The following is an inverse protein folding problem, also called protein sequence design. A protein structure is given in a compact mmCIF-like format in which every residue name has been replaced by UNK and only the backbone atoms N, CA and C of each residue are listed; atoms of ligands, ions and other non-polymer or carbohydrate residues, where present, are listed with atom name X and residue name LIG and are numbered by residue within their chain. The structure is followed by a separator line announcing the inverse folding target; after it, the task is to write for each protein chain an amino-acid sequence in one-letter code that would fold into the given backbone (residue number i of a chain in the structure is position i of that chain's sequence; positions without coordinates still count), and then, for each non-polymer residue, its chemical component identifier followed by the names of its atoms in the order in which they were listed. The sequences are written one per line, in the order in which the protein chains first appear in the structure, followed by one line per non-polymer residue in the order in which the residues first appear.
data_IF_242018849346
#
_entry.id   IF_242018849346
#
_cell.length_a   1.000
_cell.length_b   1.000
_cell.length_c   1.000
_cell.angle_alpha   90.00
_cell.angle_beta   90.00
_cell.angle_gamma   90.00
#
_symmetry.space_group_name_H-M   'P 1'
#
loop_
_entity.id
_entity.type
_entity.pdbx_description
1 polymer ?
#
# COMPACT_ATOMS: atom_id res chain seq x y z
N UNK A 1 -24.87 -7.82 14.31
CA UNK A 1 -24.21 -8.78 14.92
C UNK A 1 -22.99 -8.08 14.86
N UNK A 2 -22.76 -6.65 15.93
CA UNK A 2 -21.29 -5.63 16.09
C UNK A 2 -20.28 -6.24 16.49
N UNK A 3 -19.48 -7.14 15.59
CA UNK A 3 -18.12 -7.06 15.85
C UNK A 3 -17.33 -6.33 16.70
N UNK A 4 -17.61 -5.77 18.07
CA UNK A 4 -16.34 -4.57 18.82
C UNK A 4 -15.57 -5.82 19.17
N UNK A 5 -14.36 -5.26 18.26
CA UNK A 5 -13.08 -6.06 18.61
C UNK A 5 -13.31 -5.74 20.12
N UNK A 6 -12.88 -6.03 20.82
CA UNK A 6 -13.09 -5.93 22.42
C UNK A 6 -11.34 -5.77 22.73
N UNK A 7 -10.21 -6.10 21.95
CA UNK A 7 -9.38 -5.70 22.27
C UNK A 7 -9.12 -4.52 21.77
N UNK A 8 -9.42 -4.17 20.88
CA UNK A 8 -9.15 -2.62 20.04
C UNK A 8 -10.12 -1.79 21.20
N UNK A 9 -11.53 -2.16 21.62
CA UNK A 9 -11.90 -1.00 22.28
C UNK A 9 -10.87 -1.04 24.11
N UNK A 10 -11.31 -1.91 24.42
CA UNK A 10 -9.53 -1.65 25.55
C UNK A 10 -8.63 -0.76 25.07
N UNK A 11 -7.66 -1.21 24.24
CA UNK A 11 -6.89 -0.38 24.05
C UNK A 11 -7.16 1.13 23.82
N UNK A 12 -7.97 1.64 22.97
CA UNK A 12 -9.01 2.90 22.68
C UNK A 12 -9.00 3.51 24.14
N UNK A 13 -9.47 2.54 25.42
CA UNK A 13 -10.18 3.14 26.96
C UNK A 13 -8.93 3.22 27.46
N UNK A 14 -7.72 2.31 27.50
CA UNK A 14 -6.35 2.88 28.40
C UNK A 14 -5.77 3.77 27.62
N UNK A 15 -5.86 4.35 26.27
CA UNK A 15 -5.24 5.79 25.39
C UNK A 15 -6.32 6.72 26.31
N UNK A 16 -6.97 6.45 26.23
CA UNK A 16 -8.21 7.56 26.53
C UNK A 16 -7.46 7.77 28.48
N UNK A 17 -8.00 7.39 29.39
CA UNK A 17 -7.53 7.34 30.37
C UNK A 17 -6.27 7.29 30.83
N UNK A 18 -4.91 7.41 30.03
CA UNK A 18 -3.57 7.60 30.04
C UNK A 18 -3.59 9.23 29.51
N UNK A 19 -3.90 9.51 28.37
CA UNK A 19 -4.37 11.18 27.97
C UNK A 19 -5.07 11.93 29.33
N UNK A 20 -6.52 11.32 29.99
CA UNK A 20 -6.75 12.01 31.24
C UNK A 20 -6.15 11.93 32.12
N UNK A 21 -4.85 11.23 32.39
CA UNK A 21 -4.21 11.33 33.34
C UNK A 21 -2.26 12.49 33.50
N UNK A 22 -2.59 12.73 32.17
CA UNK A 22 -1.39 13.42 31.71
C UNK A 22 -1.73 14.56 31.37
N UNK A 23 -3.18 15.17 31.09
CA UNK A 23 -3.03 16.75 30.16
C UNK A 23 -2.96 17.90 31.01
N UNK A 24 -2.88 17.11 32.55
CA UNK A 24 -3.00 18.45 33.49
C UNK A 24 -1.09 18.85 34.05
N UNK A 25 -0.81 17.87 33.61
CA UNK A 25 1.31 18.57 33.61
C UNK A 25 1.36 18.62 32.14
N UNK A 26 0.64 18.17 31.05
CA UNK A 26 1.17 18.85 29.94
C UNK A 26 1.71 19.77 29.61
N UNK A 27 3.44 19.78 29.03
CA UNK A 27 4.01 20.73 28.27
C UNK A 27 3.05 21.17 27.13
N UNK A 28 3.94 22.59 26.88
CA UNK A 28 3.23 23.31 25.93
C UNK A 28 2.99 22.56 24.28
N UNK A 29 3.75 21.68 23.96
CA UNK A 29 3.51 20.89 22.50
C UNK A 29 3.32 19.23 23.17
N UNK A 30 2.99 18.36 24.48
CA UNK A 30 2.55 18.26 24.90
C UNK A 30 0.88 17.85 24.90
N UNK A 31 0.69 19.49 24.72
CA UNK A 31 -0.72 19.61 24.90
C UNK A 31 -1.49 18.99 23.58
N UNK A 32 -0.36 19.52 22.69
CA UNK A 32 -0.95 20.13 21.04
C UNK A 32 -1.01 18.03 20.47
N UNK A 33 -0.17 17.47 21.36
CA UNK A 33 -0.03 15.93 20.99
C UNK A 33 -1.07 15.51 21.35
N UNK A 34 -1.62 15.56 22.83
CA UNK A 34 -2.72 14.78 23.62
C UNK A 34 -4.15 15.42 22.35
N UNK A 35 -4.25 16.78 22.67
CA UNK A 35 -5.23 17.23 21.54
C UNK A 35 -5.62 16.12 19.87
N UNK A 36 -4.06 15.92 19.62
CA UNK A 36 -4.35 15.28 18.28
C UNK A 36 -4.38 13.72 18.71
N UNK A 37 -4.50 13.09 19.64
CA UNK A 37 -4.69 11.89 20.26
C UNK A 37 -6.14 11.89 20.17
N UNK A 38 -6.69 12.72 20.58
CA UNK A 38 -7.90 12.81 21.55
C UNK A 38 -8.90 12.59 19.90
N UNK A 39 -8.25 13.64 19.27
CA UNK A 39 -9.29 13.96 18.06
C UNK A 39 -9.17 12.50 17.10
N UNK A 40 -8.20 11.99 17.34
CA UNK A 40 -7.94 10.29 16.29
C UNK A 40 -8.57 9.21 17.00
N UNK A 41 -8.46 9.53 18.55
CA UNK A 41 -9.88 8.19 19.26
C UNK A 41 -11.01 8.36 19.26
N UNK A 42 -11.40 9.64 18.63
CA UNK A 42 -12.70 9.79 18.49
C UNK A 42 -13.40 10.79 19.66
N UNK A 43 -12.73 11.43 20.49
CA UNK A 43 -13.22 11.62 21.49
C UNK A 43 -13.32 13.00 22.22
N UNK A 44 -13.45 13.62 20.63
CA UNK A 44 -13.56 14.92 21.03
C UNK A 44 -14.50 15.76 21.56
N UNK A 45 -15.78 14.89 21.85
CA UNK A 45 -16.91 14.92 22.83
C UNK A 45 -17.12 14.50 23.77
N UNK A 46 -15.66 13.60 24.52
CA UNK A 46 -15.25 14.00 25.99
C UNK A 46 -14.99 14.77 26.79
N UNK A 47 -16.45 15.38 27.20
CA UNK A 47 -16.56 16.86 28.52
C UNK A 47 -15.34 16.44 29.31
N UNK A 48 -14.62 15.34 30.14
CA UNK A 48 -13.55 14.77 30.83
C UNK A 48 -12.43 15.46 30.17
N UNK A 49 -12.05 15.09 29.33
CA UNK A 49 -10.69 15.79 28.54
C UNK A 49 -11.16 17.42 27.95
N UNK A 50 -12.50 17.52 27.52
CA UNK A 50 -12.67 18.89 27.05
C UNK A 50 -12.12 19.97 28.72
N UNK A 51 -12.40 20.09 29.74
CA UNK A 51 -12.38 20.30 31.01
C UNK A 51 -10.68 20.53 31.47
N UNK A 52 -10.36 19.14 30.81
CA UNK A 52 -8.47 19.34 31.38
C UNK A 52 -8.05 19.81 30.37
N UNK A 53 -8.13 19.71 29.35
CA UNK A 53 -7.60 20.43 28.40
C UNK A 53 -7.57 22.20 28.34
N UNK A 54 -8.95 22.78 28.43
CA UNK A 54 -9.43 23.91 28.74
C UNK A 54 -8.33 24.39 29.97
N UNK A 55 -8.70 23.92 31.12
CA UNK A 55 -7.98 24.30 32.83
C UNK A 55 -6.51 24.07 32.16
N UNK A 56 -5.71 23.36 31.31
CA UNK A 56 -3.95 23.19 31.20
C UNK A 56 -3.74 24.64 30.06
N UNK A 57 -4.38 24.84 28.88
CA UNK A 57 -4.42 25.62 27.91
C UNK A 57 -4.54 26.63 29.13
N UNK A 58 -5.46 27.17 29.88
CA UNK A 58 -5.51 28.75 30.33
C UNK A 58 -3.98 29.03 31.42
N UNK A 59 -3.76 27.77 32.06
CA UNK A 59 -2.18 27.91 32.64
C UNK A 59 -1.07 28.32 31.76
N UNK A 60 -1.20 27.52 30.79
CA UNK A 60 -0.06 27.46 29.79
C UNK A 60 0.09 28.88 29.17
N UNK A 61 -1.36 29.55 29.17
CA UNK A 61 -1.36 31.28 28.24
C UNK A 61 -1.18 31.77 29.02
N UNK A 62 -1.05 31.67 30.30
CA UNK A 62 -1.41 32.98 31.10
C UNK A 62 0.36 33.00 31.54
N UNK A 63 0.87 32.23 30.39
CA UNK A 63 2.53 32.41 30.95
C UNK A 63 3.47 32.46 29.21
N UNK A 64 2.78 32.71 28.39
CA UNK A 64 2.92 32.59 27.22
C UNK A 64 3.24 33.87 25.93
N UNK A 65 3.95 34.47 25.68
CA UNK A 65 4.67 35.42 25.19
C UNK A 65 5.03 34.79 23.21
N UNK A 66 5.38 33.60 23.16
CA UNK A 66 5.85 33.74 21.70
C UNK A 66 4.39 33.51 21.04
N UNK A 67 4.45 33.90 19.62
CA UNK A 67 3.61 33.65 18.50
C UNK A 67 3.39 32.43 18.12
N UNK A 68 4.15 31.99 17.86
CA UNK A 68 4.23 30.46 17.16
C UNK A 68 3.72 29.77 18.03
N UNK A 69 4.06 29.59 19.12
CA UNK A 69 3.92 28.54 20.96
C UNK A 69 2.33 29.24 20.82
N UNK A 70 1.60 30.34 20.78
CA UNK A 70 0.57 30.91 20.90
C UNK A 70 -0.64 30.15 19.84
N UNK A 71 -0.28 29.78 18.52
CA UNK A 71 -0.56 29.34 17.56
C UNK A 71 -1.13 28.14 17.64
N UNK A 72 0.23 27.34 18.41
CA UNK A 72 0.04 25.82 18.81
C UNK A 72 -0.82 25.73 19.85
N UNK A 73 -0.94 26.34 20.74
CA UNK A 73 -1.93 26.14 21.92
C UNK A 73 -3.19 26.11 21.40
N UNK A 74 -3.59 27.59 20.40
CA UNK A 74 -4.91 27.77 20.49
C UNK A 74 -5.28 25.97 18.70
N UNK A 75 -4.33 25.71 18.38
CA UNK A 75 -4.56 24.52 17.65
C UNK A 75 -5.13 23.46 18.39
N UNK A 76 -4.76 23.26 19.85
CA UNK A 76 -5.05 22.39 20.69
C UNK A 76 -6.35 22.48 21.19
N UNK A 77 -6.60 23.81 21.47
CA UNK A 77 -8.35 23.55 21.51
C UNK A 77 -8.89 23.69 20.21
N UNK A 78 -8.31 23.77 19.15
CA UNK A 78 -9.59 23.86 17.83
C UNK A 78 -9.89 22.17 17.83
N UNK A 79 -8.33 21.12 18.06
CA UNK A 79 -9.09 20.32 17.70
C UNK A 79 -9.61 19.03 18.93
N UNK A 80 -10.04 19.52 19.90
CA UNK A 80 -10.90 19.29 20.66
C UNK A 80 -12.30 19.45 20.49
N UNK A 81 -12.35 20.75 20.04
CA UNK A 81 -14.01 21.30 19.51
C UNK A 81 -14.47 20.97 18.28
N UNK A 82 -13.56 20.22 17.33
CA UNK A 82 -13.43 19.56 16.04
C UNK A 82 -14.02 20.97 14.91
N UNK A 83 -13.23 22.24 15.09
CA UNK A 83 -13.37 23.11 14.56
C UNK A 83 -13.04 23.55 12.76
N UNK A 84 -12.01 22.41 12.84
CA UNK A 84 -10.93 22.58 11.70
C UNK A 84 -10.70 21.72 11.30
N UNK A 85 -10.55 21.49 9.85
CA UNK A 85 -10.13 19.74 9.42
C UNK A 85 -8.74 19.83 9.28
N UNK A 86 -7.72 18.70 9.75
CA UNK A 86 -6.78 18.43 9.96
C UNK A 86 -5.62 19.37 8.46
N UNK A 87 -4.60 20.39 9.11
CA UNK A 87 -3.79 21.21 8.35
C UNK A 87 -3.04 20.58 7.51
N UNK A 88 -3.36 19.58 6.38
CA UNK A 88 -1.93 18.60 5.95
C UNK A 88 -1.39 19.35 5.03
N UNK A 89 -1.83 20.52 5.02
CA UNK A 89 -1.07 21.23 3.92
C UNK A 89 0.41 21.79 4.45
N UNK A 90 0.88 21.82 6.13
CA UNK A 90 1.67 22.18 6.34
C UNK A 90 2.90 20.86 6.84
N UNK A 91 2.35 19.96 6.62
CA UNK A 91 2.75 18.37 6.91
C UNK A 91 2.45 17.84 8.27
N UNK A 92 1.93 19.25 9.33
CA UNK A 92 1.78 19.19 10.85
C UNK A 92 1.02 17.70 11.09
N UNK A 93 -0.39 17.71 10.15
CA UNK A 93 -1.10 16.80 10.74
C UNK A 93 -1.79 15.74 9.50
N UNK A 94 -1.70 14.82 9.48
CA UNK A 94 -2.27 13.76 9.26
C UNK A 94 -3.77 13.91 8.53
N UNK A 95 -4.28 13.98 6.93
CA UNK A 95 -5.01 13.82 6.43
C UNK A 95 -6.41 12.64 7.65
N UNK A 96 -7.66 12.86 7.50
CA UNK A 96 -8.71 11.83 7.96
C UNK A 96 -8.50 10.09 7.63
N UNK A 97 -8.26 9.56 8.57
CA UNK A 97 -7.98 7.82 8.25
C UNK A 97 -9.38 7.49 7.81
N UNK A 98 -10.49 7.84 8.56
CA UNK A 98 -11.62 7.16 8.14
C UNK A 98 -12.47 7.75 6.71
N UNK A 99 -12.48 6.21 6.08
CA UNK A 99 -13.15 6.27 4.36
C UNK A 99 -12.07 6.24 3.26
N UNK A 100 -11.01 5.96 4.22
CA UNK A 100 -9.55 5.96 3.35
C UNK A 100 -8.99 3.94 3.43
N UNK A 101 -9.93 3.57 3.54
CA UNK A 101 -9.18 1.85 3.68
C UNK A 101 -8.79 1.84 2.78
N UNK A 102 -7.57 0.72 2.13
CA UNK A 102 -7.06 -0.10 1.19
C UNK A 102 -6.31 1.47 0.35
N UNK A 103 -6.08 2.41 0.72
CA UNK A 103 -5.28 3.51 0.35
C UNK A 103 -4.27 3.77 1.40
N UNK A 104 -2.55 4.44 1.29
CA UNK A 104 -1.26 4.63 1.19
C UNK A 104 -1.34 5.75 2.18
N UNK A 105 -0.53 6.44 2.71
CA UNK A 105 -0.30 7.97 2.93
C UNK A 105 0.71 8.37 2.08
N UNK A 106 0.73 9.22 1.66
CA UNK A 106 1.65 9.59 0.44
C UNK A 106 1.97 11.59 0.76
N UNK A 107 2.94 11.80 -0.22
CA UNK A 107 3.43 13.27 -0.05
C UNK A 107 3.98 13.70 -1.38
N UNK A 108 3.99 15.11 -1.32
CA UNK A 108 4.69 15.89 -2.52
C UNK A 108 5.88 16.63 -2.00
N UNK A 109 6.10 16.34 -0.43
CA UNK A 109 6.86 16.89 -0.02
C UNK A 109 6.28 18.44 0.61
N UNK A 110 5.09 19.20 0.55
CA UNK A 110 4.58 20.06 1.46
C UNK A 110 3.41 19.42 1.89
N UNK A 111 2.54 18.69 1.19
CA UNK A 111 1.00 18.34 1.10
C UNK A 111 1.56 16.77 1.86
N UNK A 112 0.38 16.35 2.80
CA UNK A 112 0.02 14.83 3.41
C UNK A 112 -1.06 14.80 2.89
N UNK A 113 -1.74 13.64 1.69
CA UNK A 113 -2.42 13.18 1.51
C UNK A 113 -2.46 11.60 1.03
N UNK A 114 -3.73 10.79 0.75
CA UNK A 114 -4.10 9.60 0.29
C UNK A 114 -4.10 9.35 -0.75
N UNK A 115 -2.80 8.34 -1.47
CA UNK A 115 -2.49 7.70 -2.78
C UNK A 115 -3.68 6.11 -2.64
N UNK A 116 -3.83 6.02 -3.69
CA UNK A 116 -4.46 4.90 -4.28
C UNK A 116 -2.97 4.21 -4.94
N UNK A 117 -3.28 2.63 -4.31
CA UNK A 117 -2.13 1.47 -4.66
C UNK A 117 -2.23 1.32 -6.32
N UNK A 118 -1.41 2.26 -7.85
CA UNK A 118 -1.19 1.61 -8.85
C UNK A 118 0.08 0.72 -9.07
N UNK A 119 -0.27 0.45 -10.54
CA UNK A 119 1.30 -0.59 -10.80
C UNK A 119 2.26 -0.02 -11.15
N UNK A 120 2.24 1.28 -11.17
CA UNK A 120 3.25 2.10 -11.11
C UNK A 120 4.33 2.40 -9.81
N UNK A 121 3.55 1.52 -8.67
CA UNK A 121 4.08 1.58 -7.27
C UNK A 121 5.04 -0.07 -7.28
N UNK A 122 4.71 -1.03 -8.57
CA UNK A 122 5.46 -1.73 -8.33
C UNK A 122 6.74 -1.67 -9.13
N UNK A 123 7.88 -1.51 -8.60
CA UNK A 123 8.97 -1.35 -9.09
C UNK A 123 9.42 -2.49 -9.78
N UNK A 124 9.06 -3.56 -9.99
CA UNK A 124 9.64 -4.63 -10.72
C UNK A 124 9.47 -4.73 -11.94
N UNK A 125 7.63 -3.81 -11.86
CA UNK A 125 7.04 -4.13 -13.42
C UNK A 125 6.92 -3.19 -14.25
N UNK A 126 7.55 -3.42 -15.25
CA UNK A 126 7.88 -2.54 -15.91
C UNK A 126 6.91 -2.06 -17.29
N UNK A 127 6.81 -2.83 -17.78
CA UNK A 127 5.45 -3.20 -18.68
C UNK A 127 4.54 -4.32 -18.65
N UNK A 128 3.29 -4.72 -17.98
CA UNK A 128 2.60 -5.53 -18.00
C UNK A 128 0.98 -5.29 -19.01
N UNK A 129 0.65 -5.64 -19.77
CA UNK A 129 -0.77 -5.44 -20.49
C UNK A 129 -1.78 -6.54 -20.10
N UNK A 130 -3.18 -5.93 -20.07
CA UNK A 130 -4.37 -7.43 -20.52
C UNK A 130 -3.84 -8.62 -21.29
N UNK A 131 -4.24 -9.63 -20.54
CA UNK A 131 -4.05 -10.99 -21.82
C UNK A 131 -2.07 -10.88 -21.86
N UNK A 132 -1.21 -10.41 -20.69
CA UNK A 132 0.02 -10.91 -21.09
C UNK A 132 0.38 -11.25 -19.81
N UNK A 133 1.18 -12.34 -19.82
CA UNK A 133 2.16 -13.19 -18.59
C UNK A 133 3.02 -12.37 -17.95
N UNK A 134 3.61 -12.43 -17.09
CA UNK A 134 4.63 -11.52 -16.70
C UNK A 134 5.93 -12.34 -16.49
N UNK A 135 6.76 -12.33 -17.06
CA UNK A 135 8.33 -12.93 -17.11
C UNK A 135 9.28 -12.16 -16.57
N UNK A 136 10.16 -12.35 -16.09
CA UNK A 136 11.61 -12.05 -15.37
C UNK A 136 12.55 -11.81 -16.34
N UNK A 137 12.63 -10.47 -16.90
CA UNK A 137 13.67 -10.44 -18.00
C UNK A 137 14.99 -10.54 -17.63
N UNK A 138 15.84 -10.44 -15.80
CA UNK A 138 16.78 -10.17 -15.46
C UNK A 138 16.56 -8.69 -14.69
N UNK A 139 16.01 -7.95 -15.04
CA UNK A 139 16.03 -6.33 -14.72
C UNK A 139 14.63 -6.06 -14.60
N UNK A 140 13.88 -7.27 -14.33
CA UNK A 140 12.21 -6.72 -14.28
C UNK A 140 11.67 -7.73 -14.70
N UNK A 141 10.31 -7.83 -13.93
CA UNK A 141 9.08 -8.41 -14.46
C UNK A 141 8.31 -7.64 -16.00
N UNK A 142 8.46 -8.16 -17.25
CA UNK A 142 8.06 -7.63 -18.51
C UNK A 142 7.23 -8.31 -19.08
N UNK A 143 5.80 -7.75 -19.64
CA UNK A 143 4.67 -8.70 -19.81
C UNK A 143 5.38 -9.55 -21.11
N UNK A 144 4.78 -10.59 -21.75
CA UNK A 144 5.26 -11.77 -22.78
C UNK A 144 3.87 -12.23 -23.04
N UNK A 145 3.15 -11.55 -24.24
CA UNK A 145 2.03 -11.96 -25.04
C UNK A 145 2.00 -13.84 -24.70
N UNK A 146 1.36 -14.28 -24.23
CA UNK A 146 1.14 -15.98 -24.38
C UNK A 146 1.27 -16.65 -25.95
N UNK A 147 2.38 -16.65 -26.68
CA UNK A 147 2.77 -16.98 -27.81
C UNK A 147 2.01 -18.72 -27.15
N UNK A 148 1.31 -19.33 -27.29
CA UNK A 148 0.66 -21.04 -27.35
C UNK A 148 2.61 -21.64 -27.99
N UNK A 149 3.35 -21.32 -27.54
CA UNK A 149 4.93 -21.83 -27.89
C UNK A 149 4.75 -23.37 -28.38
N UNK A 150 4.13 -24.15 -27.86
CA UNK A 150 3.55 -25.27 -28.78
C UNK A 150 2.94 -25.15 -29.73
N UNK A 151 3.33 -24.97 -31.10
CA UNK A 151 2.83 -24.70 -32.17
C UNK A 151 3.45 -26.76 -32.55
N UNK A 152 3.19 -27.60 -32.09
CA UNK A 152 3.72 -28.56 -32.72
C UNK A 152 3.16 -29.11 -33.88
N UNK A 153 4.29 -29.14 -34.84
CA UNK A 153 3.97 -29.17 -36.26
C UNK A 153 4.10 -30.76 -37.06
N UNK A 154 2.80 -31.41 -37.35
CA UNK A 154 2.84 -32.56 -37.90
C UNK A 154 3.94 -32.59 -38.89
N UNK A 155 5.12 -33.40 -39.27
CA UNK A 155 5.52 -33.84 -40.67
C UNK A 155 5.53 -35.08 -41.52
N UNK A 156 5.70 -35.37 -42.80
CA UNK A 156 5.18 -36.69 -43.27
C UNK A 156 6.45 -37.67 -42.54
N UNK A 157 7.80 -37.18 -42.78
CA UNK A 157 8.90 -37.90 -42.37
C UNK A 157 9.87 -36.70 -41.54
N UNK A 158 10.77 -37.49 -40.63
CA UNK A 158 11.68 -36.68 -40.17
C UNK A 158 12.75 -36.10 -41.28
N UNK A 159 13.11 -36.42 -42.34
CA UNK A 159 13.21 -35.74 -43.60
C UNK A 159 12.67 -34.31 -44.10
N UNK A 160 11.50 -34.28 -43.66
CA UNK A 160 10.57 -33.03 -43.78
C UNK A 160 10.39 -32.00 -42.82
N UNK A 161 11.24 -32.40 -41.57
CA UNK A 161 12.30 -30.91 -40.72
C UNK A 161 12.46 -30.45 -40.99
N UNK A 162 12.27 -28.61 -40.81
CA UNK A 162 13.13 -27.78 -40.80
C UNK A 162 14.38 -27.59 -40.58
N UNK A 163 15.06 -27.26 -41.82
CA UNK A 163 16.51 -27.01 -41.02
C UNK A 163 16.70 -26.07 -40.01
N UNK A 164 16.02 -25.19 -39.43
CA UNK A 164 16.44 -24.24 -38.48
C UNK A 164 14.94 -24.34 -37.80
N UNK A 165 14.85 -23.93 -36.27
CA UNK A 165 13.73 -23.52 -35.64
C UNK A 165 13.78 -23.24 -34.53
N UNK A 166 13.23 -22.70 -33.67
CA UNK A 166 13.48 -21.79 -32.05
C UNK A 166 13.66 -23.10 -30.95
N UNK A 167 14.23 -22.65 -30.05
CA UNK A 167 14.93 -23.96 -28.95
C UNK A 167 13.74 -24.07 -28.21
N UNK A 168 13.22 -25.16 -28.00
CA UNK A 168 11.72 -25.79 -27.13
C UNK A 168 10.84 -25.94 -28.57
N UNK A 169 10.76 -26.24 -29.68
CA UNK A 169 10.02 -26.12 -31.45
C UNK A 169 9.70 -27.37 -30.89
N UNK A 170 8.64 -28.45 -31.17
CA UNK A 170 8.31 -29.31 -31.42
C UNK A 170 7.57 -29.75 -32.64
N UNK A 171 7.89 -30.99 -32.76
CA UNK A 171 7.36 -31.95 -33.97
C UNK A 171 7.34 -32.94 -34.24
N UNK A 172 6.18 -33.38 -35.34
CA UNK A 172 5.52 -34.58 -35.06
C UNK A 172 5.98 -35.42 -36.38
N UNK A 173 6.74 -36.90 -36.54
CA UNK A 173 6.80 -37.12 -37.71
C UNK A 173 5.96 -38.35 -37.53
N UNK A 174 4.86 -38.57 -38.77
CA UNK A 174 4.38 -39.67 -39.38
C UNK A 174 4.89 -41.14 -39.60
N UNK A 175 6.46 -41.23 -39.83
CA UNK A 175 7.10 -42.12 -40.78
C UNK A 175 6.88 -43.06 -39.61
N UNK A 176 8.04 -42.65 -38.09
CA UNK A 176 8.67 -43.55 -37.60
C UNK A 176 7.29 -42.80 -36.17
N UNK A 177 6.65 -42.12 -36.08
CA UNK A 177 5.70 -42.06 -35.22
C UNK A 177 6.70 -41.26 -33.99
N UNK A 178 7.75 -40.53 -34.39
CA UNK A 178 8.08 -40.08 -33.31
C UNK A 178 7.91 -38.37 -33.16
N UNK A 179 7.90 -37.79 -31.52
CA UNK A 179 8.10 -36.74 -31.39
C UNK A 179 9.26 -36.11 -31.25
N UNK A 180 9.48 -35.07 -31.94
CA UNK A 180 11.37 -34.47 -32.01
C UNK A 180 11.07 -32.42 -31.20
N UNK A 181 12.03 -32.80 -30.49
CA UNK A 181 12.25 -31.18 -30.12
C UNK A 181 13.64 -30.34 -30.39
N UNK A 182 13.57 -29.10 -30.79
CA UNK A 182 14.25 -28.32 -31.53
C UNK A 182 15.49 -27.64 -30.03
N UNK A 183 17.03 -28.51 -30.18
CA UNK A 183 17.62 -28.20 -28.71
C UNK A 183 18.51 -27.10 -29.20
N UNK A 184 18.16 -26.07 -29.93
CA UNK A 184 18.96 -24.83 -30.46
C UNK A 184 19.88 -25.21 -31.61
N UNK A 185 19.92 -26.18 -31.93
CA UNK A 185 21.34 -26.92 -33.10
C UNK A 185 20.43 -27.86 -34.13
N UNK A 186 19.92 -28.86 -33.30
CA UNK A 186 19.49 -29.70 -34.34
C UNK A 186 17.74 -30.22 -33.93
N UNK A 187 17.24 -30.94 -34.70
CA UNK A 187 16.02 -31.68 -34.36
C UNK A 187 16.22 -33.24 -33.49
N UNK A 188 16.00 -33.26 -31.96
CA UNK A 188 16.47 -34.62 -31.06
C UNK A 188 14.88 -35.11 -31.13
N UNK A 189 14.97 -36.58 -31.05
CA UNK A 189 13.99 -37.24 -30.95
C UNK A 189 13.92 -37.27 -28.79
N UNK A 190 12.80 -36.89 -28.76
CA UNK A 190 11.94 -36.77 -27.08
C UNK A 190 11.09 -38.02 -26.65
N UNK A 191 10.31 -38.83 -27.61
CA UNK A 191 9.93 -40.15 -27.84
C UNK A 191 8.89 -40.12 -28.63
N UNK A 192 8.23 -41.64 -28.51
CA UNK A 192 7.38 -42.24 -29.31
C UNK A 192 6.04 -41.52 -28.91
N UNK A 193 4.93 -42.02 -30.27
CA UNK A 193 3.63 -41.59 -29.69
C UNK A 193 2.88 -42.78 -30.44
N UNK A 194 1.75 -43.64 -30.19
CA UNK A 194 1.11 -43.98 -30.46
C UNK A 194 -0.51 -43.31 -31.30
N UNK A 195 -0.68 -43.76 -32.46
CA UNK A 195 -1.87 -43.00 -32.93
C UNK A 195 -3.74 -43.79 -32.25
#
# INVERSE_FOLDING_TARGET
MSYTDSALDAARLTMVADIEAQVSTANKDELLKYARMVKNLRETDNVTIETLINSRLESLLATEDDVDTLLDLSDSLSKVLDLVQPNTESGRELPTQSGNGGKYLTTDGTNVSWGTPALSDVSDLTSVSDGEVPVYSGSGFTGETLVNKTVATEYNSVASLPASASNGDFAFTLDNNNIYYWNGSAWTAFGGFTK
#
